data_IF_286301386384
#
_entry.id   IF_286301386384
#
_cell.length_a   1.000
_cell.length_b   1.000
_cell.length_c   1.000
_cell.angle_alpha   90.00
_cell.angle_beta   90.00
_cell.angle_gamma   90.00
#
_symmetry.space_group_name_H-M   'P 1'
#
loop_
_entity.id
_entity.type
_entity.pdbx_description
1 polymer ?
#
# COMPACT_ATOMS: atom_id res chain seq x y z
N UNK A 1 14.88 -19.12 0.33
CA UNK A 1 14.81 -18.48 1.50
C UNK A 1 13.14 -18.79 1.21
N UNK A 2 12.16 -19.34 2.50
CA UNK A 2 11.00 -18.95 2.24
C UNK A 2 10.26 -17.60 2.26
N UNK A 3 9.38 -17.08 1.54
CA UNK A 3 8.53 -15.60 1.07
C UNK A 3 7.06 -16.05 1.59
N UNK A 4 6.62 -15.31 2.59
CA UNK A 4 5.17 -15.28 2.53
C UNK A 4 4.40 -14.17 1.85
N UNK A 5 3.52 -14.05 1.24
CA UNK A 5 3.01 -13.54 0.23
C UNK A 5 1.83 -12.05 0.80
N UNK A 6 2.08 -11.15 1.01
CA UNK A 6 1.06 -9.94 1.61
C UNK A 6 0.18 -9.59 0.26
N UNK A 7 -1.19 -9.72 0.02
CA UNK A 7 -2.21 -9.47 -0.70
C UNK A 7 -2.08 -7.75 -0.58
N UNK A 8 -1.64 -7.10 -1.64
CA UNK A 8 -1.34 -5.51 -2.28
C UNK A 8 -2.52 -5.18 -2.81
N UNK A 9 -3.38 -4.50 -3.02
CA UNK A 9 -4.79 -4.16 -3.69
C UNK A 9 -4.92 -2.60 -3.95
N UNK A 10 -4.48 -2.39 -5.35
CA UNK A 10 -5.07 -0.87 -5.80
C UNK A 10 -6.30 -0.84 -5.86
N UNK A 11 -7.00 0.48 -5.23
CA UNK A 11 -8.55 0.60 -5.57
C UNK A 11 -8.96 2.25 -5.63
N UNK A 12 -9.61 3.01 -5.82
CA UNK A 12 -10.50 3.94 -5.91
C UNK A 12 -10.85 3.71 -4.37
N UNK A 13 -10.64 5.12 -3.87
CA UNK A 13 -11.30 5.51 -2.27
C UNK A 13 -12.84 5.61 -2.66
N UNK A 14 -13.39 5.11 -1.35
CA UNK A 14 -14.70 5.03 -1.62
C UNK A 14 -15.40 6.17 -1.61
N UNK A 15 -15.32 7.38 -0.88
CA UNK A 15 -15.91 8.33 -1.24
C UNK A 15 -15.34 9.91 -2.04
N UNK A 16 -14.43 9.70 -2.87
CA UNK A 16 -13.81 10.55 -3.80
C UNK A 16 -13.13 9.83 -4.96
N UNK A 17 -13.78 9.00 -5.15
CA UNK A 17 -13.45 7.72 -6.26
C UNK A 17 -12.49 8.47 -7.31
N UNK A 18 -11.03 7.98 -7.51
CA UNK A 18 -10.32 8.15 -8.64
C UNK A 18 -11.15 7.40 -9.97
N UNK A 19 -10.52 7.86 -11.02
CA UNK A 19 -10.41 7.22 -12.27
C UNK A 19 -10.18 6.04 -12.25
N UNK A 20 -10.78 4.19 -13.33
CA UNK A 20 -9.58 2.87 -13.17
C UNK A 20 -8.39 3.67 -13.86
N UNK A 21 -8.27 4.52 -14.81
CA UNK A 21 -6.80 4.75 -14.91
C UNK A 21 -5.72 5.08 -14.39
N UNK A 22 -6.35 6.54 -13.77
CA UNK A 22 -5.47 7.29 -12.31
C UNK A 22 -5.59 5.63 -11.26
N UNK A 23 -5.48 4.64 -10.92
CA UNK A 23 -5.40 3.86 -10.37
C UNK A 23 -4.42 3.22 -10.67
N UNK A 24 -4.64 2.37 -12.03
CA UNK A 24 -3.84 1.86 -12.87
C UNK A 24 -2.33 2.58 -12.65
N UNK A 25 -2.82 4.04 -13.28
CA UNK A 25 -1.20 4.31 -13.41
C UNK A 25 -0.62 4.31 -12.14
N UNK A 26 -1.15 5.05 -10.96
CA UNK A 26 -0.47 4.88 -9.40
C UNK A 26 0.00 3.41 -9.27
N UNK A 27 -0.77 2.29 -9.32
CA UNK A 27 -0.72 1.04 -9.25
C UNK A 27 0.66 0.73 -10.02
N UNK A 28 1.11 1.01 -11.23
CA UNK A 28 2.24 0.60 -11.92
C UNK A 28 3.37 1.54 -11.31
N UNK A 29 2.90 2.56 -10.94
CA UNK A 29 4.50 3.59 -10.59
C UNK A 29 5.01 3.15 -8.93
N UNK A 30 3.85 2.54 -8.01
CA UNK A 30 4.21 2.18 -7.10
C UNK A 30 4.73 0.69 -7.02
N UNK A 31 4.29 -0.12 -7.63
CA UNK A 31 5.15 -1.83 -8.32
C UNK A 31 6.73 -1.58 -8.95
N UNK A 32 6.59 -0.51 -9.71
CA UNK A 32 8.02 -0.65 -10.38
C UNK A 32 8.74 0.01 -9.74
N UNK A 33 8.44 0.70 -8.35
CA UNK A 33 9.27 1.66 -7.65
C UNK A 33 10.35 0.46 -6.78
N UNK A 34 9.21 -0.51 -5.92
CA UNK A 34 9.06 -1.54 -5.17
C UNK A 34 10.29 -2.22 -5.68
N UNK A 35 9.92 -2.75 -7.23
CA UNK A 35 10.58 -3.94 -7.83
C UNK A 35 12.56 -3.07 -8.22
N UNK A 36 12.33 -1.89 -8.26
CA UNK A 36 13.74 -0.96 -8.29
C UNK A 36 14.28 -1.07 -7.22
N UNK A 37 13.71 -1.38 -5.78
CA UNK A 37 14.49 -1.80 -4.33
C UNK A 37 14.36 -2.92 -4.45
N UNK A 38 14.72 -4.02 -5.67
CA UNK A 38 14.97 -5.49 -5.40
C UNK A 38 13.78 -6.18 -4.00
N UNK A 39 12.50 -5.53 -3.96
CA UNK A 39 11.46 -5.78 -3.76
C UNK A 39 10.38 -7.05 -4.55
N UNK A 40 10.04 -8.25 -4.46
CA UNK A 40 9.16 -9.16 -5.17
C UNK A 40 8.52 -8.75 -5.19
N UNK A 41 7.56 -8.14 -6.40
CA UNK A 41 5.98 -7.70 -6.65
C UNK A 41 5.82 -8.95 -7.52
N UNK A 42 4.73 -9.64 -7.65
CA UNK A 42 3.85 -10.14 -8.54
C UNK A 42 2.42 -9.74 -8.91
N UNK A 43 1.92 -10.00 -10.13
CA UNK A 43 0.66 -9.43 -10.30
C UNK A 43 -0.43 -11.35 -9.79
N UNK A 44 -1.51 -10.68 -9.64
CA UNK A 44 -2.53 -11.49 -9.33
C UNK A 44 -3.50 -11.65 -9.92
N UNK A 45 -3.83 -12.35 -11.24
CA UNK A 45 -5.14 -12.31 -11.86
C UNK A 45 -6.63 -13.34 -10.66
N UNK A 46 -7.14 -12.39 -10.58
CA UNK A 46 -8.24 -12.94 -9.52
C UNK A 46 -9.65 -13.30 -10.26
N UNK A 47 -9.83 -13.01 -11.43
CA UNK A 47 -10.75 -13.24 -12.62
C UNK A 47 -11.54 -12.14 -12.04
N UNK A 48 -11.38 -10.92 -11.56
CA UNK A 48 -12.12 -10.04 -11.09
C UNK A 48 -11.23 -8.93 -12.69
N UNK A 49 -12.46 -8.10 -13.24
CA UNK A 49 -12.20 -7.37 -14.14
C UNK A 49 -12.26 -6.09 -13.64
N UNK A 50 -11.05 -5.59 -13.51
CA UNK A 50 -10.62 -4.24 -13.14
C UNK A 50 -10.17 -4.11 -11.44
N UNK A 51 -9.45 -4.74 -11.43
CA UNK A 51 -8.75 -4.54 -10.10
C UNK A 51 -6.89 -5.00 -10.47
N UNK A 52 -5.88 -3.80 -9.90
CA UNK A 52 -4.92 -3.84 -10.19
C UNK A 52 -4.66 -4.06 -8.79
N UNK A 53 -4.12 -5.85 -9.07
CA UNK A 53 -3.73 -6.93 -7.69
C UNK A 53 -2.46 -7.17 -7.69
N UNK A 54 -1.71 -7.17 -6.93
CA UNK A 54 -0.63 -8.08 -6.38
C UNK A 54 -0.14 -8.59 -5.06
N UNK A 55 0.89 -9.52 -5.26
CA UNK A 55 1.10 -10.45 -4.35
C UNK A 55 2.95 -9.94 -3.94
N UNK A 56 2.93 -9.40 -2.38
CA UNK A 56 4.03 -8.72 -2.05
C UNK A 56 4.65 -9.61 -1.47
N UNK A 57 5.91 -10.54 -1.83
CA UNK A 57 6.62 -11.74 -1.32
C UNK A 57 7.55 -11.27 -0.10
N UNK A 58 7.62 -11.33 1.14
CA UNK A 58 8.28 -10.88 2.00
C UNK A 58 8.90 -11.51 2.19
N UNK A 59 10.45 -11.46 2.83
CA UNK A 59 10.73 -12.66 3.23
C UNK A 59 10.85 -13.14 4.60
N UNK A 60 11.35 -14.75 4.95
CA UNK A 60 10.58 -14.86 6.66
C UNK A 60 11.51 -15.82 7.01
N UNK A 61 11.42 -15.69 7.81
CA UNK A 61 12.98 -16.33 8.86
C UNK A 61 12.36 -18.08 9.05
N UNK A 62 11.39 -18.42 8.57
CA UNK A 62 10.96 -20.10 9.19
C UNK A 62 10.04 -20.07 8.17
N UNK A 63 10.35 -21.49 7.60
CA UNK A 63 10.05 -22.32 6.33
C UNK A 63 8.89 -23.16 6.68
N UNK A 64 8.24 -23.90 7.93
CA UNK A 64 7.47 -24.28 8.97
C UNK A 64 6.53 -24.11 8.74
N UNK A 65 5.92 -22.53 8.76
CA UNK A 65 4.65 -21.64 9.03
C UNK A 65 5.38 -20.42 8.64
N UNK A 66 4.85 -19.67 7.34
CA UNK A 66 5.61 -18.46 7.06
C UNK A 66 5.04 -17.40 7.80
N UNK A 67 5.14 -17.18 9.22
CA UNK A 67 4.11 -16.34 9.60
C UNK A 67 5.19 -14.81 9.62
N UNK A 68 4.61 -13.82 9.61
CA UNK A 68 5.47 -12.16 9.55
C UNK A 68 5.35 -11.72 10.65
N UNK A 69 6.34 -11.19 11.27
CA UNK A 69 6.75 -10.82 11.77
C UNK A 69 6.40 -8.96 12.15
N UNK A 70 5.81 -8.73 13.05
CA UNK A 70 5.10 -7.18 13.22
C UNK A 70 5.97 -6.17 12.96
N UNK A 71 7.59 -6.29 12.88
CA UNK A 71 8.19 -5.60 12.91
C UNK A 71 8.63 -5.85 11.41
N UNK A 72 8.93 -6.82 10.79
CA UNK A 72 8.64 -6.92 9.14
C UNK A 72 7.68 -6.32 8.40
N UNK A 73 6.28 -6.98 9.23
CA UNK A 73 5.13 -6.07 8.23
C UNK A 73 5.21 -4.88 8.35
N UNK A 74 5.87 -4.12 10.01
CA UNK A 74 5.78 -2.09 9.88
C UNK A 74 6.93 -1.51 8.35
N UNK A 75 7.68 -2.61 8.52
CA UNK A 75 9.19 -2.19 7.27
C UNK A 75 8.50 -1.78 6.40
N UNK A 76 7.45 -2.88 5.87
CA UNK A 76 6.84 -3.21 4.61
C UNK A 76 6.23 -1.93 3.99
N UNK A 77 4.96 -1.88 5.40
CA UNK A 77 4.06 -0.64 5.41
C UNK A 77 4.81 0.30 4.85
N UNK A 78 6.06 0.97 5.86
CA UNK A 78 6.83 1.91 5.76
C UNK A 78 7.60 2.22 4.26
N UNK A 79 8.13 1.04 3.94
CA UNK A 79 8.54 1.47 2.61
C UNK A 79 7.08 1.58 1.37
N UNK A 80 6.20 1.15 1.68
CA UNK A 80 4.80 1.67 0.34
C UNK A 80 4.83 2.65 0.93
N UNK A 81 4.35 3.69 2.16
CA UNK A 81 4.57 4.60 2.52
C UNK A 81 5.25 5.73 2.09
N UNK A 82 6.17 5.34 2.16
CA UNK A 82 7.65 6.38 1.60
C UNK A 82 7.52 5.91 -0.32
N UNK A 83 7.14 5.30 -0.38
CA UNK A 83 6.92 5.51 -2.00
C UNK A 83 5.73 5.76 -2.77
N UNK A 84 5.07 5.78 -2.20
CA UNK A 84 3.36 7.01 -2.41
C UNK A 84 3.72 8.35 -1.89
N UNK A 85 4.51 8.61 -0.91
CA UNK A 85 4.85 10.15 -0.97
C UNK A 85 5.64 10.61 -1.35
N UNK A 86 6.87 9.49 -2.60
CA UNK A 86 7.72 10.24 -3.19
C UNK A 86 6.33 10.57 -4.72
N UNK A 87 5.96 9.77 -5.22
CA UNK A 87 4.65 9.64 -5.86
C UNK A 87 3.84 11.00 -5.93
N UNK A 88 3.73 11.63 -4.93
CA UNK A 88 3.13 13.40 -4.58
C UNK A 88 4.02 13.80 -4.74
N UNK A 89 5.90 13.52 -4.78
CA UNK A 89 6.77 14.91 -5.01
C UNK A 89 7.55 14.79 -6.48
N UNK A 90 7.24 14.06 -7.12
CA UNK A 90 7.95 13.77 -8.28
C UNK A 90 6.72 14.21 -9.58
N UNK A 91 5.47 14.23 -8.93
CA UNK A 91 4.92 15.26 -10.23
C UNK A 91 4.99 16.57 -10.07
N UNK A 92 5.98 17.15 -11.27
CA UNK A 92 6.17 18.72 -11.48
C UNK A 92 4.64 19.73 -11.15
N UNK A 93 3.37 18.99 -11.32
CA UNK A 93 2.57 19.56 -11.02
C UNK A 93 2.61 20.35 -9.73
N UNK A 94 1.87 21.32 -9.41
CA UNK A 94 1.55 21.97 -8.22
C UNK A 94 0.92 20.84 -7.27
N UNK A 95 1.65 20.81 -6.00
CA UNK A 95 0.90 20.14 -4.61
C UNK A 95 -0.70 19.77 -4.53
N UNK A 96 -0.94 20.69 -5.13
CA UNK A 96 -2.47 20.69 -4.81
C UNK A 96 -3.35 19.70 -5.76
N UNK A 97 -2.81 19.15 -6.93
CA UNK A 97 -2.89 18.72 -8.22
C UNK A 97 -2.98 16.81 -7.75
N UNK A 98 -2.75 16.78 -6.68
CA UNK A 98 -2.32 15.02 -6.85
C UNK A 98 -3.39 14.82 -6.05
N UNK A 99 -3.57 13.49 -6.30
CA UNK A 99 -4.48 12.54 -6.06
C UNK A 99 -4.35 12.62 -4.43
N UNK A 100 -5.09 12.14 -3.44
CA UNK A 100 -4.82 12.04 -2.07
C UNK A 100 -4.78 10.59 -2.05
N UNK A 101 -3.70 9.38 -1.56
CA UNK A 101 -3.08 8.18 -1.42
C UNK A 101 -3.37 8.07 -0.12
N UNK A 102 -4.30 6.73 0.30
CA UNK A 102 -4.22 5.93 1.58
C UNK A 102 -4.15 5.27 1.74
N UNK A 103 -3.16 4.45 2.71
CA UNK A 103 -2.79 3.15 2.70
C UNK A 103 -3.42 2.04 3.99
N UNK A 104 -4.14 1.48 3.77
CA UNK A 104 -5.37 0.72 4.34
C UNK A 104 -4.47 -0.36 4.74
N UNK A 105 -4.08 -1.14 6.29
CA UNK A 105 -4.03 -2.80 6.86
C UNK A 105 -4.66 -3.41 7.24
N UNK A 106 -5.19 -4.24 6.19
CA UNK A 106 -6.03 -4.85 7.30
C UNK A 106 -5.83 -6.64 7.53
N UNK A 107 -5.71 -7.23 8.99
CA UNK A 107 -5.88 -8.13 9.14
C UNK A 107 -6.75 -8.76 9.69
N UNK A 108 -7.32 -10.10 9.11
CA UNK A 108 -8.93 -10.35 9.76
C UNK A 108 -9.83 -9.54 9.49
N UNK A 109 -10.34 -9.14 11.03
CA UNK A 109 -11.42 -8.03 10.98
C UNK A 109 -10.82 -6.93 11.41
N UNK A 110 -9.56 -6.41 11.62
CA UNK A 110 -9.09 -5.16 12.46
C UNK A 110 -8.41 -4.67 10.95
N UNK A 111 -8.45 -3.60 11.44
CA UNK A 111 -7.76 -2.50 10.12
C UNK A 111 -7.28 -1.50 11.00
N UNK A 112 -6.12 -1.21 10.02
CA UNK A 112 -5.10 0.25 10.62
C UNK A 112 -5.33 1.37 9.37
N UNK A 113 -5.15 1.95 9.61
CA UNK A 113 -5.00 3.18 8.59
C UNK A 113 -4.02 4.13 8.94
N UNK A 114 -2.55 3.84 9.31
CA UNK A 114 -1.58 4.58 9.30
C UNK A 114 -1.33 6.09 8.52
N UNK A 115 -0.63 6.92 9.21
CA UNK A 115 -0.43 8.34 8.86
C UNK A 115 0.39 8.22 7.71
N UNK A 116 0.22 9.10 6.51
CA UNK A 116 1.18 8.88 5.40
C UNK A 116 2.62 9.04 5.81
N UNK A 117 2.85 10.14 6.97
CA UNK A 117 4.18 10.36 7.39
C UNK A 117 4.89 9.85 8.47
N UNK A 118 4.26 8.19 8.78
CA UNK A 118 4.70 7.50 9.79
C UNK A 118 6.18 6.74 9.47
N UNK A 119 7.03 6.91 10.15
CA UNK A 119 8.59 6.30 10.00
C UNK A 119 7.91 4.77 10.72
N UNK A 120 8.82 4.03 11.04
CA UNK A 120 8.93 2.05 10.94
C UNK A 120 8.14 2.29 12.27
N UNK A 121 8.88 2.88 13.12
CA UNK A 121 9.08 3.15 15.06
C UNK A 121 7.60 3.21 14.97
N UNK A 122 7.06 4.04 14.47
CA UNK A 122 5.88 5.00 14.83
C UNK A 122 5.04 3.51 14.25
N UNK A 123 5.18 3.35 13.02
CA UNK A 123 4.18 2.38 12.30
C UNK A 123 4.21 0.78 13.14
N UNK A 124 5.73 0.19 13.51
CA UNK A 124 5.03 -0.78 14.57
C UNK A 124 4.59 -0.68 16.13
N UNK A 125 4.50 0.16 16.44
CA UNK A 125 3.60 0.85 17.84
C UNK A 125 2.11 0.86 17.46
N UNK A 126 1.70 1.31 16.41
CA UNK A 126 0.55 1.71 15.50
C UNK A 126 -0.51 0.36 15.93
N UNK A 127 0.63 -0.87 14.81
CA UNK A 127 0.33 -2.27 14.11
C UNK A 127 0.34 -2.77 15.41
N UNK A 128 1.10 -3.06 16.14
CA UNK A 128 0.87 -3.85 17.77
C UNK A 128 -0.20 -3.11 18.39
N UNK A 129 -0.85 -1.86 18.64
CA UNK A 129 -2.61 -2.06 19.43
C UNK A 129 -3.61 -2.31 18.47
N UNK A 130 -3.34 -2.29 16.98
CA UNK A 130 -4.13 -2.75 16.16
C UNK A 130 -4.19 -4.49 15.81
N UNK A 131 -2.73 -5.31 15.64
CA UNK A 131 -2.89 -6.26 14.82
C UNK A 131 -1.89 -7.72 16.15
N UNK A 132 -2.27 -8.88 16.01
CA UNK A 132 -0.86 -9.58 16.97
C UNK A 132 0.56 -9.28 16.25
N UNK A 133 1.37 -9.96 17.18
CA UNK A 133 2.58 -9.69 16.89
C UNK A 133 3.33 -11.12 16.14
N UNK A 134 2.63 -11.81 15.73
CA UNK A 134 2.68 -12.87 14.22
C UNK A 134 1.58 -12.49 13.33
N UNK A 135 1.47 -12.66 11.99
CA UNK A 135 0.58 -12.11 11.25
C UNK A 135 0.66 -13.16 10.37
N UNK A 136 -0.68 -13.46 9.96
CA UNK A 136 -1.40 -14.98 9.25
C UNK A 136 -0.87 -14.54 7.94
N UNK A 137 -0.22 -14.36 6.62
CA UNK A 137 -0.37 -13.85 5.16
C UNK A 137 -1.17 -14.13 4.51
N UNK A 138 -2.21 -14.93 4.79
CA UNK A 138 -3.61 -15.23 4.22
C UNK A 138 -4.40 -15.12 4.74
N UNK A 139 -4.78 -14.18 5.94
CA UNK A 139 -4.98 -13.32 5.97
C UNK A 139 -5.26 -11.74 6.57
N UNK A 140 -3.90 -11.34 5.63
CA UNK A 140 -3.18 -10.07 5.63
C UNK A 140 -3.33 -9.50 4.46
N UNK A 141 -4.15 -8.06 4.16
CA UNK A 141 -3.96 -7.51 2.91
C UNK A 141 -3.94 -5.80 3.29
N UNK A 142 -2.92 -4.98 2.44
CA UNK A 142 -2.57 -3.78 2.12
C UNK A 142 -3.43 -2.98 0.88
N UNK A 143 -4.85 -2.42 1.13
CA UNK A 143 -5.22 -1.71 0.10
C UNK A 143 -3.94 -0.48 -0.09
N UNK A 144 -3.86 0.49 -0.84
CA UNK A 144 -3.72 1.76 -1.78
C UNK A 144 -4.93 2.39 -2.33
N UNK A 145 -5.43 3.05 -1.47
CA UNK A 145 -6.25 4.09 -1.83
C UNK A 145 -6.17 5.12 -3.00
N UNK A 146 -6.53 5.25 -3.84
CA UNK A 146 -6.71 6.52 -4.51
C UNK A 146 -7.45 7.16 -5.06
N UNK A 147 -7.71 8.53 -4.61
CA UNK A 147 -9.16 9.54 -4.67
C UNK A 147 -8.65 10.21 -5.53
N UNK A 148 -9.77 11.39 -5.77
CA UNK A 148 -9.59 12.28 -6.99
C UNK A 148 -8.92 13.55 -6.75
N UNK A 149 -8.03 13.59 -7.81
CA UNK A 149 -6.95 15.22 -8.00
C UNK A 149 -8.59 15.99 -6.94
N UNK A 150 -7.79 16.99 -6.78
CA UNK A 150 -8.52 17.95 -6.31
C UNK A 150 -9.25 19.13 -7.41
N UNK A 151 -10.35 19.65 -7.63
CA UNK A 151 -10.74 20.63 -8.74
C UNK A 151 -9.91 21.69 -8.96
N UNK A 152 -9.57 22.20 -10.12
CA UNK A 152 -8.13 23.49 -10.55
C UNK A 152 -9.20 24.38 -9.94
N UNK A 153 -8.25 25.30 -9.86
CA UNK A 153 -8.31 26.87 -8.99
C UNK A 153 -9.43 27.73 -10.06
N UNK A 154 -10.64 27.97 -9.57
CA UNK A 154 -11.62 29.07 -10.15
C UNK A 154 -10.71 29.60 -10.51
N UNK A 155 -10.99 30.39 -12.04
CA UNK A 155 -10.28 31.41 -13.10
C UNK A 155 -10.83 32.64 -12.09
N UNK A 156 -11.70 33.08 -11.18
CA UNK A 156 -11.95 33.98 -10.51
C UNK A 156 -11.81 34.05 -9.07
N UNK A 157 -10.60 33.57 -8.48
CA UNK A 157 -9.92 33.58 -7.57
C UNK A 157 -8.87 34.36 -7.40
#
# INVERSE_FOLDING_TARGET
MPYASIKLIFRAAPHAGASPALVSATARQVVASLVQQNQRIEPVYDGSRGGDLYQWLVETANAAQPLIPLATLALTVAQLLKEVKNLSKSDTSTPRDQPPIVVVVTCGDATCTPPPDSDQALLEQLLRETFPDQIEPDRLSVEVQVGSPPPPPSPFD
#
